data_IF_740284871927
#
_entry.id   IF_740284871927
#
_cell.length_a   1.000
_cell.length_b   1.000
_cell.length_c   1.000
_cell.angle_alpha   90.00
_cell.angle_beta   90.00
_cell.angle_gamma   90.00
#
_symmetry.space_group_name_H-M   'P 1'
#
loop_
_entity.id
_entity.type
_entity.pdbx_description
1 polymer ?
#
# COMPACT_ATOMS: atom_id res chain seq x y z
N UNK A 1 -16.78 20.66 -10.63
CA UNK A 1 -15.73 20.07 -10.84
C UNK A 1 -15.48 19.14 -10.49
N UNK A 2 -15.05 18.35 -10.59
CA UNK A 2 -14.85 16.72 -10.33
C UNK A 2 -14.06 16.47 -9.74
N UNK A 3 -13.05 15.87 -8.86
CA UNK A 3 -12.14 15.11 -8.56
C UNK A 3 -12.33 13.86 -8.56
N UNK A 4 -11.52 12.76 -9.14
CA UNK A 4 -11.26 11.88 -9.03
C UNK A 4 -9.85 11.53 -8.31
N UNK A 5 -10.18 10.25 -7.12
CA UNK A 5 -8.63 9.69 -6.13
C UNK A 5 -8.21 8.65 -6.71
N UNK A 6 -7.22 8.38 -7.33
CA UNK A 6 -6.63 7.25 -7.77
C UNK A 6 -5.77 6.53 -6.42
N UNK A 7 -6.43 5.43 -6.50
CA UNK A 7 -5.56 4.71 -5.15
C UNK A 7 -4.99 3.73 -5.76
N UNK A 8 -3.40 3.30 -5.15
CA UNK A 8 -3.19 1.90 -5.27
C UNK A 8 -2.73 1.67 -4.30
N UNK A 9 -2.41 0.21 -4.33
CA UNK A 9 -2.09 -0.73 -2.40
C UNK A 9 -1.43 -1.72 -2.64
N UNK A 10 -1.04 -1.63 -2.10
CA UNK A 10 0.17 -3.06 -1.90
C UNK A 10 0.00 -3.98 -0.47
N UNK A 11 -0.51 -5.10 -0.61
CA UNK A 11 -0.37 -6.00 0.52
C UNK A 11 0.70 -7.44 0.53
N UNK A 12 1.03 -7.89 1.83
CA UNK A 12 1.93 -8.63 2.08
C UNK A 12 1.18 -10.12 1.51
N UNK A 13 0.42 -9.75 0.60
CA UNK A 13 -0.36 -11.57 0.24
C UNK A 13 -1.92 -11.39 -0.52
N UNK A 14 -2.45 -12.10 -0.71
CA UNK A 14 -3.48 -12.23 -1.76
C UNK A 14 -4.63 -12.21 -1.28
N UNK A 15 -4.62 -12.51 -0.15
CA UNK A 15 -6.11 -13.13 0.76
C UNK A 15 -6.13 -11.79 1.82
N UNK A 16 -7.68 -11.27 1.66
CA UNK A 16 -7.75 -10.14 2.61
C UNK A 16 -8.76 -10.51 3.94
N UNK A 17 -8.36 -9.79 5.11
CA UNK A 17 -8.32 -10.39 6.79
C UNK A 17 -7.48 -11.13 6.87
N UNK A 18 -6.60 -11.82 5.82
CA UNK A 18 -5.54 -13.15 6.61
C UNK A 18 -4.17 -11.89 6.36
N UNK A 19 -3.90 -11.23 5.10
CA UNK A 19 -2.75 -10.62 4.80
C UNK A 19 -2.69 -8.92 4.91
N UNK A 20 -2.17 -8.40 5.50
CA UNK A 20 -1.83 -6.74 5.62
C UNK A 20 -1.58 -6.33 4.55
N UNK A 21 -2.38 -4.85 4.40
CA UNK A 21 -1.92 -4.10 3.57
C UNK A 21 -0.99 -3.24 4.30
N UNK A 22 0.13 -2.69 3.71
CA UNK A 22 1.15 -2.67 3.76
C UNK A 22 1.63 -1.80 3.31
N UNK A 23 1.22 -1.01 2.01
CA UNK A 23 1.73 0.30 1.28
C UNK A 23 -0.02 0.90 0.95
N UNK A 24 -0.18 1.92 0.73
CA UNK A 24 -1.29 2.97 0.28
C UNK A 24 -0.89 4.77 -0.48
N UNK A 25 -0.94 4.32 -1.85
CA UNK A 25 -0.35 5.57 -2.50
C UNK A 25 -2.03 5.80 -3.06
N UNK A 26 -2.24 7.10 -2.93
CA UNK A 26 -3.48 7.97 -3.42
C UNK A 26 -2.85 9.67 -4.59
N UNK A 27 -3.62 9.62 -5.37
CA UNK A 27 -3.14 10.88 -6.18
C UNK A 27 -4.91 11.53 -7.09
N UNK A 28 -5.09 12.49 -5.96
CA UNK A 28 -6.28 13.74 -6.53
C UNK A 28 -6.04 14.25 -8.33
N UNK A 29 -7.00 13.61 -8.50
CA UNK A 29 -6.86 14.38 -10.39
C UNK A 29 -7.95 15.52 -11.00
N UNK A 30 -8.49 15.40 -11.30
CA UNK A 30 -9.30 16.08 -12.46
C UNK A 30 -9.57 15.36 -14.26
N UNK A 31 -10.71 15.33 -14.71
CA UNK A 31 -10.98 15.31 -15.95
C UNK A 31 -9.69 14.91 -17.11
N UNK A 32 -9.10 16.47 -16.74
CA UNK A 32 -7.30 16.70 -18.02
C UNK A 32 -6.61 15.96 -17.00
N UNK A 33 -6.14 15.10 -15.84
CA UNK A 33 -5.22 14.87 -15.73
C UNK A 33 -3.87 15.70 -14.61
N UNK A 34 -4.85 16.95 -14.48
CA UNK A 34 -4.43 18.44 -13.25
C UNK A 34 -4.27 17.56 -12.09
N UNK A 35 -3.09 17.48 -11.16
CA UNK A 35 -2.59 16.95 -9.92
C UNK A 35 -3.17 17.71 -8.95
N UNK A 36 -3.94 17.75 -8.30
CA UNK A 36 -4.24 18.91 -6.92
C UNK A 36 -3.88 18.41 -5.11
N UNK A 37 -3.02 16.71 -5.68
CA UNK A 37 -1.97 16.28 -4.62
C UNK A 37 -1.91 15.01 -4.12
N UNK A 38 -1.02 14.54 -3.41
CA UNK A 38 -0.47 12.82 -3.29
C UNK A 38 -0.60 12.50 -2.21
N UNK A 39 -0.64 11.68 -1.97
CA UNK A 39 -0.54 10.78 -0.10
C UNK A 39 0.23 9.50 -0.59
N UNK A 40 0.68 9.58 0.37
CA UNK A 40 1.73 7.97 0.78
C UNK A 40 1.52 7.80 2.10
N UNK A 41 1.92 6.32 2.56
CA UNK A 41 1.74 6.04 3.63
C UNK A 41 2.27 4.43 3.77
N UNK A 42 3.26 3.65 4.30
CA UNK A 42 3.48 2.51 4.76
C UNK A 42 2.84 2.32 5.98
N UNK A 43 2.71 0.58 6.24
CA UNK A 43 1.91 0.48 7.27
C UNK A 43 2.68 -0.92 7.94
N UNK A 44 3.00 -0.56 8.95
CA UNK A 44 3.25 -1.89 9.43
C UNK A 44 1.81 -3.52 10.11
N UNK A 45 2.59 -4.24 9.42
CA UNK A 45 1.38 -5.53 9.62
C UNK A 45 0.61 -5.77 10.40
N UNK A 46 -0.69 -5.69 10.69
CA UNK A 46 -1.51 -6.18 11.48
C UNK A 46 -1.76 -6.75 12.39
N UNK A 47 -2.27 -6.92 14.07
CA UNK A 47 -1.71 -7.86 15.13
C UNK A 47 -2.41 -8.82 14.12
N UNK A 48 -2.46 -10.32 14.22
CA UNK A 48 -2.42 -11.42 13.78
C UNK A 48 -2.65 -11.66 12.43
N UNK A 49 -2.19 -11.40 11.31
CA UNK A 49 -2.02 -11.46 10.28
C UNK A 49 -0.71 -12.26 10.19
N UNK A 50 -1.22 -12.62 8.56
CA UNK A 50 -0.23 -13.66 8.06
C UNK A 50 0.34 -13.37 6.69
N UNK A 51 1.62 -13.26 6.60
CA UNK A 51 1.64 -12.97 5.17
C UNK A 51 2.16 -14.10 4.50
N UNK A 52 1.74 -14.02 3.01
CA UNK A 52 2.41 -15.02 2.12
C UNK A 52 3.78 -14.97 1.20
N UNK A 53 4.73 -16.54 1.82
CA UNK A 53 5.94 -16.39 1.33
C UNK A 53 5.94 -15.91 -0.01
N UNK A 54 4.99 -16.72 -1.19
CA UNK A 54 5.15 -16.19 -2.51
C UNK A 54 5.16 -14.39 -2.62
N UNK A 55 4.57 -14.01 -2.21
CA UNK A 55 4.40 -12.66 -2.29
C UNK A 55 5.39 -11.97 -1.58
N UNK A 56 5.63 -12.06 -0.64
CA UNK A 56 7.39 -12.02 0.10
C UNK A 56 8.24 -11.86 -0.77
N UNK A 57 8.95 -13.07 -1.46
CA UNK A 57 9.45 -13.82 -2.18
C UNK A 57 9.71 -12.63 -3.11
N UNK A 58 8.55 -12.36 -4.26
CA UNK A 58 8.13 -11.75 -5.01
C UNK A 58 9.02 -9.93 -4.76
N UNK A 59 8.17 -9.41 -3.61
CA UNK A 59 8.80 -8.46 -3.25
C UNK A 59 10.39 -7.86 -3.37
N UNK A 60 11.11 -9.04 -2.73
CA UNK A 60 12.27 -9.38 -2.89
C UNK A 60 13.53 -9.26 -4.07
N UNK A 61 12.54 -10.11 -4.35
CA UNK A 61 13.07 -10.46 -6.01
C UNK A 61 12.94 -9.58 -7.08
N UNK A 62 11.85 -9.33 -7.66
CA UNK A 62 11.46 -8.39 -8.98
C UNK A 62 11.58 -6.96 -8.58
N UNK A 63 10.12 -6.74 -7.56
CA UNK A 63 9.98 -5.82 -7.35
C UNK A 63 10.78 -4.95 -6.83
N UNK A 64 11.94 -4.77 -6.08
CA UNK A 64 13.11 -4.34 -5.49
C UNK A 64 12.19 -3.38 -4.58
N UNK A 65 10.96 -2.70 -4.56
CA UNK A 65 10.32 -2.03 -3.44
C UNK A 65 10.45 -2.20 -1.94
N UNK A 66 10.73 -3.59 -2.01
CA UNK A 66 10.17 -3.62 -0.65
C UNK A 66 11.14 -2.83 0.69
N UNK A 67 12.36 -2.70 0.66
CA UNK A 67 13.18 -1.08 0.54
C UNK A 67 12.67 -0.17 1.02
N UNK A 68 11.80 0.34 0.35
CA UNK A 68 10.93 1.26 0.26
C UNK A 68 9.37 1.19 1.39
N UNK A 69 8.91 -0.10 0.74
CA UNK A 69 8.01 -0.52 1.50
C UNK A 69 7.72 -0.57 3.39
N UNK A 70 9.24 -1.02 3.45
CA UNK A 70 9.18 -0.67 5.22
C UNK A 70 10.12 0.23 6.12
N UNK A 71 10.05 1.63 4.65
CA UNK A 71 10.45 2.20 5.32
C UNK A 71 9.23 3.06 6.27
N UNK A 72 9.81 4.06 8.07
CA UNK A 72 8.71 4.83 8.34
C UNK A 72 7.30 4.19 8.43
N UNK A 73 7.18 2.94 8.58
CA UNK A 73 5.88 2.17 9.01
C UNK A 73 5.18 2.92 10.24
N UNK A 74 4.13 3.22 9.84
CA UNK A 74 3.41 3.25 11.13
C UNK A 74 2.25 2.34 11.29
N UNK A 75 1.97 2.23 12.58
CA UNK A 75 0.93 0.94 13.37
C UNK A 75 -0.29 1.00 12.71
N UNK A 76 -1.01 0.35 11.64
CA UNK A 76 -1.89 0.51 11.68
C UNK A 76 -3.31 1.22 12.74
N UNK A 77 -4.56 1.81 12.45
CA UNK A 77 -5.25 2.32 13.43
C UNK A 77 -6.09 1.31 13.52
N UNK A 78 -6.36 0.51 15.09
CA UNK A 78 -7.56 -0.34 14.87
C UNK A 78 -8.37 0.30 14.72
N UNK A 79 -9.58 0.19 13.77
CA UNK A 79 -10.80 0.44 13.77
C UNK A 79 -11.92 0.28 15.03
#
# INVERSE_FOLDING_TARGET
MSIYVVIDVEFDGPQPGLNSMISLGAVAINKNGDNFGDFEINLAPMENSVSDPVTMDWFNSEAQMLSIIVKNQIPPKKQ
#
